data_IF_495203695448
#
_entry.id   IF_495203695448
#
_cell.length_a   1.000
_cell.length_b   1.000
_cell.length_c   1.000
_cell.angle_alpha   90.00
_cell.angle_beta   90.00
_cell.angle_gamma   90.00
#
_symmetry.space_group_name_H-M   'P 1'
#
loop_
_entity.id
_entity.type
_entity.pdbx_description
1 polymer ?
#
# COMPACT_ATOMS: atom_id res chain seq x y z
N UNK A 1 0.40 5.69 -12.19
CA UNK A 1 0.46 5.82 -10.89
C UNK A 1 1.69 6.43 -10.91
N UNK A 2 2.15 7.27 -9.95
CA UNK A 2 4.12 7.22 -9.46
C UNK A 2 3.99 7.64 -7.71
N UNK A 3 5.25 7.28 -7.00
CA UNK A 3 5.03 7.50 -5.75
C UNK A 3 6.29 8.99 -5.89
N UNK A 4 5.48 9.52 -4.51
CA UNK A 4 6.12 10.84 -4.28
C UNK A 4 7.54 10.75 -3.79
N UNK A 5 8.18 11.97 -3.83
CA UNK A 5 9.48 11.51 -3.49
C UNK A 5 10.61 10.90 -4.99
N UNK A 6 9.89 10.25 -5.80
CA UNK A 6 10.39 9.27 -6.25
C UNK A 6 10.19 9.91 -8.63
N UNK A 7 11.16 9.93 -8.24
CA UNK A 7 11.18 10.38 -10.04
C UNK A 7 11.29 9.38 -11.36
N UNK A 8 10.19 9.74 -12.13
CA UNK A 8 9.65 9.05 -13.11
C UNK A 8 9.54 9.69 -14.15
N UNK A 9 9.37 8.50 -15.77
CA UNK A 9 9.38 9.24 -17.23
C UNK A 9 8.31 9.87 -17.59
N UNK A 10 7.90 10.74 -18.04
CA UNK A 10 6.53 11.32 -19.42
C UNK A 10 7.36 11.59 -20.52
N UNK A 11 6.66 10.99 -21.10
CA UNK A 11 6.78 10.71 -22.57
C UNK A 11 6.17 11.83 -23.70
N UNK A 12 6.41 12.56 -23.89
CA UNK A 12 5.59 13.82 -25.42
C UNK A 12 5.68 12.95 -26.37
N UNK A 13 4.70 12.97 -27.02
CA UNK A 13 4.44 12.49 -28.50
C UNK A 13 3.76 13.10 -29.57
N UNK A 14 3.59 13.11 -30.40
CA UNK A 14 2.58 13.39 -31.43
C UNK A 14 1.93 11.97 -32.58
N UNK A 15 0.73 12.26 -32.66
CA UNK A 15 0.40 11.23 -33.50
C UNK A 15 0.65 11.86 -35.05
N UNK A 16 1.64 10.52 -35.41
CA UNK A 16 1.31 10.71 -37.22
C UNK A 16 0.50 9.88 -37.80
N UNK A 17 -0.84 9.95 -38.11
CA UNK A 17 -1.35 8.65 -37.97
C UNK A 17 -2.28 8.05 -36.94
N UNK A 18 -1.51 6.45 -37.32
CA UNK A 18 -1.15 5.68 -36.33
C UNK A 18 -0.34 5.33 -35.54
N UNK A 19 0.87 6.11 -36.05
CA UNK A 19 2.46 6.61 -35.31
C UNK A 19 2.61 7.29 -34.24
N UNK A 20 2.85 7.19 -32.98
CA UNK A 20 3.51 7.86 -31.72
C UNK A 20 4.55 8.78 -32.34
N UNK A 21 5.27 9.51 -32.83
CA UNK A 21 6.43 10.30 -32.90
C UNK A 21 6.68 10.96 -31.57
N UNK A 22 7.94 10.22 -30.88
CA UNK A 22 8.44 11.37 -29.61
C UNK A 22 8.70 12.66 -29.95
N UNK A 23 8.42 13.56 -29.07
CA UNK A 23 8.61 15.25 -29.74
C UNK A 23 9.42 16.07 -28.49
N UNK A 24 10.89 16.73 -28.72
CA UNK A 24 11.85 17.09 -28.16
C UNK A 24 11.44 18.78 -28.23
N UNK A 25 11.69 19.60 -27.12
CA UNK A 25 12.05 20.50 -26.67
C UNK A 25 10.53 20.91 -26.25
N UNK A 26 9.41 20.16 -26.24
CA UNK A 26 8.23 20.56 -25.35
C UNK A 26 7.95 20.84 -24.01
N UNK A 27 7.45 21.62 -23.18
CA UNK A 27 7.53 21.99 -22.01
C UNK A 27 6.34 21.28 -21.57
N UNK A 28 6.65 20.99 -20.12
CA UNK A 28 5.84 20.28 -19.16
C UNK A 28 5.46 20.65 -18.39
N UNK A 29 4.08 20.70 -18.07
CA UNK A 29 3.66 21.90 -16.55
C UNK A 29 2.79 20.63 -15.37
N UNK A 30 2.89 21.40 -14.70
CA UNK A 30 2.22 20.49 -13.38
C UNK A 30 1.66 21.56 -12.77
N UNK A 31 0.39 22.02 -12.80
CA UNK A 31 -0.65 22.93 -12.02
C UNK A 31 0.42 24.47 -12.48
N UNK A 32 0.60 24.34 -13.31
CA UNK A 32 1.45 25.75 -13.72
C UNK A 32 2.93 25.94 -14.23
N UNK A 33 3.17 25.31 -13.31
CA UNK A 33 4.85 25.29 -12.77
C UNK A 33 4.93 24.30 -13.91
N UNK A 34 6.12 24.98 -14.41
CA UNK A 34 6.94 24.06 -15.71
C UNK A 34 7.81 22.93 -14.98
N UNK A 35 7.76 21.35 -14.91
CA UNK A 35 8.38 20.18 -15.04
C UNK A 35 9.47 19.67 -15.18
N UNK A 36 9.95 20.38 -16.39
CA UNK A 36 10.94 20.14 -17.50
C UNK A 36 10.66 20.18 -19.13
N UNK A 37 11.64 20.00 -19.78
CA UNK A 37 11.69 20.16 -21.28
C UNK A 37 11.97 18.83 -21.68
N UNK A 38 10.80 18.06 -22.69
CA UNK A 38 11.43 16.62 -23.35
C UNK A 38 12.36 16.66 -24.27
N UNK A 39 13.45 15.47 -24.12
CA UNK A 39 14.67 15.34 -24.73
C UNK A 39 14.55 15.06 -25.73
N UNK A 40 15.13 14.49 -26.76
CA UNK A 40 15.71 14.21 -27.90
C UNK A 40 14.66 12.90 -28.29
N UNK A 41 14.29 11.61 -27.20
CA UNK A 41 13.10 10.93 -27.34
C UNK A 41 11.94 11.31 -26.61
N UNK A 42 11.86 12.12 -26.34
CA UNK A 42 10.48 12.69 -26.17
C UNK A 42 10.34 12.83 -24.48
N UNK A 43 11.30 12.20 -23.58
CA UNK A 43 10.98 11.99 -22.66
C UNK A 43 11.46 13.41 -21.45
N UNK A 44 10.33 13.67 -20.11
CA UNK A 44 10.82 14.30 -18.92
C UNK A 44 10.62 13.83 -17.85
N UNK A 45 11.76 14.03 -17.26
CA UNK A 45 11.90 13.55 -16.05
C UNK A 45 11.10 14.42 -14.69
N UNK A 46 9.96 13.89 -15.14
CA UNK A 46 9.12 14.31 -13.56
C UNK A 46 8.84 13.54 -11.91
N UNK A 47 8.67 14.73 -10.56
CA UNK A 47 9.06 14.70 -9.93
C UNK A 47 8.12 15.13 -8.73
N UNK A 48 7.25 14.46 -7.99
CA UNK A 48 6.13 15.19 -7.06
C UNK A 48 6.63 15.22 -5.50
N UNK A 49 6.77 16.13 -4.30
CA UNK A 49 7.20 15.93 -2.84
C UNK A 49 6.31 15.11 -2.28
N UNK A 50 4.77 15.84 -2.64
CA UNK A 50 3.59 15.19 -1.97
C UNK A 50 2.60 14.28 -3.15
N UNK A 51 1.94 13.26 -1.96
CA UNK A 51 0.68 12.56 -2.74
C UNK A 51 -0.12 13.34 -3.23
N UNK A 52 -1.28 12.65 -3.98
CA UNK A 52 -2.21 14.23 -5.09
C UNK A 52 -2.62 13.44 -6.21
N UNK A 53 -3.40 14.09 -6.56
CA UNK A 53 -3.86 14.45 -8.25
C UNK A 53 -4.02 15.59 -8.93
N UNK A 54 -2.50 14.97 -9.88
CA UNK A 54 -1.98 16.04 -10.46
C UNK A 54 -2.08 15.76 -11.75
N UNK A 55 -2.62 17.49 -12.48
CA UNK A 55 -3.09 17.38 -13.98
C UNK A 55 -1.54 17.58 -14.80
N UNK A 56 -1.11 17.58 -15.41
CA UNK A 56 0.41 17.14 -16.48
C UNK A 56 -0.06 18.09 -17.68
N UNK A 57 0.34 19.01 -18.14
CA UNK A 57 -0.35 19.37 -19.65
C UNK A 57 1.08 19.88 -20.36
N UNK A 58 0.99 20.04 -21.56
CA UNK A 58 1.73 20.41 -22.59
C UNK A 58 1.24 21.98 -23.30
N UNK A 59 2.06 22.78 -23.68
CA UNK A 59 1.77 23.47 -24.21
C UNK A 59 2.84 25.17 -24.08
N UNK A 60 1.98 25.90 -24.29
CA UNK A 60 2.86 27.66 -24.17
C UNK A 60 2.16 28.20 -23.28
N UNK A 61 2.63 29.50 -22.96
CA UNK A 61 2.26 30.34 -21.97
C UNK A 61 0.41 30.37 -22.27
N UNK A 62 0.27 30.43 -23.33
CA UNK A 62 -1.53 30.80 -24.39
C UNK A 62 -2.28 29.52 -24.46
N UNK A 63 -1.33 28.33 -24.71
CA UNK A 63 -2.14 27.44 -25.13
C UNK A 63 -1.90 26.39 -24.49
N UNK A 64 -2.56 25.11 -24.05
CA UNK A 64 -2.22 23.82 -23.77
C UNK A 64 -3.26 22.98 -24.79
N UNK A 65 -1.63 22.19 -25.31
CA UNK A 65 -1.80 21.05 -26.38
C UNK A 65 -2.64 19.58 -25.65
N UNK A 66 -2.24 19.34 -24.71
CA UNK A 66 -2.52 17.58 -24.24
C UNK A 66 -3.01 18.16 -22.53
N UNK A 67 -3.39 16.83 -21.97
CA UNK A 67 -3.43 16.91 -20.69
C UNK A 67 -3.28 15.34 -20.11
N UNK A 68 -2.79 15.05 -19.26
CA UNK A 68 -2.82 13.82 -18.51
C UNK A 68 -3.05 13.87 -17.06
N UNK A 69 -3.40 12.78 -16.21
CA UNK A 69 -3.93 12.93 -14.84
C UNK A 69 -2.87 12.23 -14.40
N UNK A 70 -1.96 12.46 -13.47
CA UNK A 70 -1.09 11.80 -12.58
C UNK A 70 -1.49 11.32 -11.31
N UNK A 71 -1.85 10.43 -10.69
CA UNK A 71 -2.20 9.81 -9.60
C UNK A 71 -0.79 9.28 -8.67
N UNK A 72 -0.27 10.80 -7.72
CA UNK A 72 0.74 10.35 -7.05
C UNK A 72 0.54 9.53 -4.95
N UNK A 73 0.90 8.50 -4.89
CA UNK A 73 0.90 7.62 -3.44
C UNK A 73 1.97 8.32 -2.56
N UNK A 74 1.53 8.28 -1.32
CA UNK A 74 2.53 8.60 -0.47
C UNK A 74 3.79 7.47 -0.91
N UNK A 75 5.15 7.60 -0.49
CA UNK A 75 6.27 7.02 -0.64
C UNK A 75 6.47 6.06 0.82
N UNK A 76 6.17 4.69 0.84
CA UNK A 76 6.18 3.53 1.86
C UNK A 76 7.42 3.55 2.53
N UNK A 77 7.59 4.21 3.81
CA UNK A 77 8.31 3.88 4.71
C UNK A 77 8.43 2.57 5.65
N UNK A 78 9.23 2.18 6.64
CA UNK A 78 9.60 1.35 7.38
C UNK A 78 8.68 1.44 8.40
N UNK A 79 7.45 1.12 9.17
CA UNK A 79 6.59 1.20 10.14
C UNK A 79 7.14 -0.06 11.23
N UNK A 80 7.84 0.32 12.45
CA UNK A 80 7.52 -0.68 13.50
C UNK A 80 6.18 -0.68 14.24
N UNK A 81 5.76 -1.92 14.40
CA UNK A 81 4.51 -2.24 14.42
C UNK A 81 4.91 -3.41 15.57
N UNK A 82 3.56 -3.61 16.32
CA UNK A 82 3.78 -4.86 17.66
C UNK A 82 2.41 -6.35 16.51
N UNK A 83 2.56 -7.53 16.48
CA UNK A 83 1.70 -8.56 15.94
C UNK A 83 1.30 -9.09 17.52
N UNK A 84 0.29 -9.69 17.74
CA UNK A 84 0.13 -10.27 18.99
C UNK A 84 -0.96 -11.34 18.55
N UNK A 85 -0.77 -12.10 18.96
CA UNK A 85 -2.02 -13.65 19.46
C UNK A 85 -1.78 -14.28 21.47
N UNK A 86 -3.11 -14.01 21.30
CA UNK A 86 -3.63 -14.10 22.68
C UNK A 86 -3.06 -15.69 22.71
N UNK A 87 -3.65 -16.76 22.10
CA UNK A 87 -3.70 -18.09 22.03
C UNK A 87 -4.90 -18.84 22.70
N UNK A 88 -4.71 -19.90 22.97
CA UNK A 88 -5.93 -20.79 23.99
C UNK A 88 -4.82 -21.20 25.06
N UNK A 89 -5.64 -20.73 25.96
CA UNK A 89 -5.00 -20.80 27.30
C UNK A 89 -3.61 -21.06 27.56
N UNK A 90 -2.68 -20.27 26.74
CA UNK A 90 -1.21 -19.80 26.55
C UNK A 90 -0.56 -20.41 25.41
N UNK A 91 -1.22 -21.58 24.75
CA UNK A 91 -1.02 -22.08 23.51
C UNK A 91 -0.79 -21.60 22.36
N UNK A 92 0.31 -20.78 21.96
CA UNK A 92 0.27 -20.43 20.95
C UNK A 92 0.30 -18.99 20.79
N UNK A 93 0.54 -18.27 21.82
CA UNK A 93 0.75 -16.80 22.18
C UNK A 93 1.85 -16.24 21.93
N UNK A 94 1.61 -15.39 20.64
CA UNK A 94 2.94 -14.67 19.95
C UNK A 94 2.64 -12.85 21.09
N UNK A 95 3.69 -12.16 20.95
CA UNK A 95 3.57 -10.72 20.98
C UNK A 95 5.29 -10.48 20.70
N UNK A 96 5.54 -10.16 18.80
CA UNK A 96 6.16 -9.60 18.31
C UNK A 96 6.23 -8.49 17.68
N UNK A 97 7.37 -7.89 18.18
CA UNK A 97 7.75 -6.51 17.48
C UNK A 97 8.10 -6.74 16.24
N UNK A 98 8.01 -6.07 14.87
CA UNK A 98 8.57 -6.25 13.52
C UNK A 98 8.59 -5.08 13.01
N UNK A 99 9.24 -5.05 11.99
CA UNK A 99 8.89 -3.80 10.67
C UNK A 99 8.18 -4.11 9.64
N UNK A 100 7.93 -3.40 8.79
CA UNK A 100 6.73 -3.63 7.82
C UNK A 100 6.52 -2.36 6.66
N UNK A 101 6.19 -2.45 5.76
CA UNK A 101 6.05 -1.53 4.85
C UNK A 101 5.25 -0.92 5.38
N UNK A 102 5.14 0.94 5.58
CA UNK A 102 4.01 1.30 6.42
C UNK A 102 2.71 1.44 4.50
N UNK A 103 2.80 0.37 3.71
CA UNK A 103 1.51 -0.11 2.42
C UNK A 103 1.40 -0.33 2.66
N UNK A 104 2.31 -1.72 3.93
CA UNK A 104 1.19 -3.11 4.41
C UNK A 104 -0.53 -2.68 4.81
N UNK A 105 -1.08 -3.96 4.74
CA UNK A 105 -1.99 -3.87 5.44
C UNK A 105 -1.78 -4.70 7.15
N UNK A 106 -3.06 -4.52 7.51
CA UNK A 106 -3.25 -5.20 8.91
C UNK A 106 -2.81 -6.74 8.83
N UNK A 107 -3.72 -7.44 7.34
CA UNK A 107 -3.10 -8.75 7.12
C UNK A 107 -2.23 -9.11 7.45
N UNK A 108 -1.57 -8.60 6.22
CA UNK A 108 0.17 -8.86 5.81
C UNK A 108 0.93 -9.06 7.27
N UNK A 109 0.99 -7.86 7.92
CA UNK A 109 1.65 -7.32 9.35
C UNK A 109 1.21 -8.61 10.24
N UNK A 110 -0.01 -9.18 10.61
CA UNK A 110 -0.34 -9.83 11.18
C UNK A 110 0.36 -11.60 11.13
N UNK A 111 0.14 -12.13 8.86
CA UNK A 111 0.90 -13.03 8.76
C UNK A 111 2.17 -13.47 9.22
N UNK A 112 3.13 -11.66 8.65
CA UNK A 112 4.51 -11.68 8.85
C UNK A 112 4.93 -12.04 10.59
N UNK A 113 4.17 -11.28 11.19
CA UNK A 113 4.30 -11.40 12.88
C UNK A 113 4.26 -12.97 13.25
N UNK A 114 3.29 -13.82 12.80
CA UNK A 114 2.79 -15.26 13.11
C UNK A 114 3.53 -15.94 12.40
N UNK A 115 4.34 -15.05 11.20
CA UNK A 115 5.34 -16.26 10.77
C UNK A 115 4.58 -17.66 10.03
N UNK A 116 5.48 -18.39 9.55
CA UNK A 116 5.09 -20.02 8.98
C UNK A 116 4.58 -20.73 9.66
N UNK A 117 4.66 -20.40 10.95
CA UNK A 117 4.12 -21.74 12.04
C UNK A 117 2.54 -22.00 11.71
N UNK A 118 1.96 -20.47 11.73
CA UNK A 118 0.55 -19.81 11.52
C UNK A 118 -0.10 -19.49 10.00
N UNK A 119 -0.92 -20.12 9.89
CA UNK A 119 -1.77 -19.35 8.83
C UNK A 119 -2.84 -18.74 8.62
N UNK A 120 -2.79 -17.28 8.25
CA UNK A 120 -4.31 -16.43 8.83
C UNK A 120 -4.87 -16.91 7.39
N UNK A 121 -5.99 -17.22 7.41
CA UNK A 121 -7.45 -16.67 6.39
C UNK A 121 -7.98 -15.45 6.82
N UNK A 122 -8.38 -14.76 5.57
CA UNK A 122 -9.26 -13.69 5.40
C UNK A 122 -10.28 -14.22 4.89
N UNK A 123 -11.22 -14.10 4.89
CA UNK A 123 -12.39 -14.37 3.90
C UNK A 123 -12.46 -13.43 2.90
N UNK A 124 -13.80 -13.55 1.63
CA UNK A 124 -13.78 -12.81 0.74
C UNK A 124 -14.27 -11.20 1.15
N UNK A 125 -15.17 -11.83 2.53
CA UNK A 125 -15.83 -10.52 3.04
C UNK A 125 -15.05 -9.33 3.81
N UNK A 126 -13.24 -10.11 3.86
CA UNK A 126 -12.69 -8.86 4.93
C UNK A 126 -12.43 -9.29 6.43
N UNK A 127 -13.20 -10.77 6.45
CA UNK A 127 -13.23 -11.22 8.02
C UNK A 127 -12.61 -12.31 8.35
N UNK A 128 -11.64 -12.42 9.14
CA UNK A 128 -10.61 -13.14 9.76
C UNK A 128 -11.36 -14.59 9.64
N UNK A 129 -11.38 -15.77 8.71
CA UNK A 129 -11.78 -16.88 8.46
C UNK A 129 -11.17 -18.06 9.41
N UNK A 130 -10.04 -18.00 9.44
CA UNK A 130 -9.10 -18.77 10.11
C UNK A 130 -8.14 -18.59 10.62
N UNK A 131 -7.60 -19.22 11.82
CA UNK A 131 -5.69 -19.47 12.13
C UNK A 131 -5.70 -20.64 12.31
N UNK A 132 -5.02 -21.50 11.60
CA UNK A 132 -4.15 -22.82 12.05
C UNK A 132 -2.91 -22.89 12.14
N UNK A 133 -2.19 -23.49 13.11
CA UNK A 133 -0.86 -23.39 13.57
C UNK A 133 -0.60 -24.72 14.00
N UNK A 134 0.79 -24.92 15.08
CA UNK A 134 1.06 -26.51 14.97
C UNK A 134 0.02 -27.31 15.97
N UNK A 135 0.15 -28.37 15.82
CA UNK A 135 -0.94 -29.59 16.44
C UNK A 135 -1.63 -29.41 17.50
N UNK A 136 -0.88 -28.94 18.86
CA UNK A 136 -1.52 -28.66 19.67
C UNK A 136 -2.23 -27.58 20.16
N UNK A 137 -1.94 -26.31 19.03
CA UNK A 137 -2.75 -25.01 18.89
C UNK A 137 -3.68 -25.38 18.39
N UNK A 138 -3.83 -26.00 17.23
CA UNK A 138 -4.88 -26.67 16.60
C UNK A 138 -5.98 -27.38 17.36
N UNK A 139 -5.31 -28.44 18.27
CA UNK A 139 -6.32 -28.89 19.19
C UNK A 139 -6.96 -28.40 20.47
N UNK A 140 -6.32 -27.41 20.83
CA UNK A 140 -6.87 -26.39 21.61
C UNK A 140 -7.93 -25.61 21.36
N UNK A 141 -7.79 -24.95 19.92
CA UNK A 141 -9.11 -24.22 19.05
C UNK A 141 -10.12 -25.06 19.16
N UNK A 142 -10.07 -26.46 19.06
CA UNK A 142 -10.89 -27.23 18.12
C UNK A 142 -11.95 -27.20 19.63
N UNK A 143 -11.39 -27.51 20.61
CA UNK A 143 -11.80 -27.72 22.02
C UNK A 143 -12.57 -26.47 22.47
N UNK A 144 -12.50 -25.47 22.51
CA UNK A 144 -13.67 -23.80 22.20
C UNK A 144 -14.72 -24.12 22.03
N UNK A 145 -15.92 -24.27 22.51
CA UNK A 145 -17.18 -24.20 22.47
C UNK A 145 -17.49 -23.04 21.22
N UNK A 146 -17.19 -22.17 21.50
CA UNK A 146 -17.25 -20.71 21.16
C UNK A 146 -16.16 -19.74 20.54
N UNK A 147 -15.59 -19.86 19.59
CA UNK A 147 -14.83 -19.06 18.67
C UNK A 147 -14.39 -18.45 17.93
N UNK A 148 -14.81 -17.12 18.03
CA UNK A 148 -15.05 -15.81 17.17
C UNK A 148 -13.54 -15.08 17.05
N UNK A 149 -12.84 -15.36 15.78
CA UNK A 149 -11.59 -14.96 15.79
C UNK A 149 -11.92 -13.36 15.19
N UNK A 150 -11.49 -12.19 16.59
CA UNK A 150 -11.71 -10.96 16.54
C UNK A 150 -10.26 -10.48 16.59
N UNK A 151 -10.02 -9.12 15.73
CA UNK A 151 -8.57 -8.86 15.56
C UNK A 151 -9.07 -7.62 16.41
N UNK A 152 -8.23 -6.96 16.90
CA UNK A 152 -7.68 -5.87 17.80
C UNK A 152 -6.84 -4.75 17.14
N UNK A 153 -7.13 -3.61 17.21
CA UNK A 153 -6.42 -2.70 17.03
C UNK A 153 -5.85 -1.33 18.00
N UNK A 154 -4.47 -1.52 18.57
CA UNK A 154 -4.68 -0.73 19.69
C UNK A 154 -5.58 -0.96 20.91
N UNK A 155 -5.59 -2.55 21.25
CA UNK A 155 -6.17 -2.78 22.11
C UNK A 155 -7.98 -2.61 21.91
N UNK A 156 -8.42 -2.17 20.84
CA UNK A 156 -9.56 -1.99 20.87
C UNK A 156 -9.96 -2.86 19.84
N UNK A 157 -11.51 -3.79 19.83
CA UNK A 157 -12.26 -4.54 18.60
C UNK A 157 -12.23 -3.74 17.51
N UNK A 158 -11.86 -4.16 15.99
CA UNK A 158 -12.07 -3.65 15.13
C UNK A 158 -12.81 -4.62 14.32
N UNK A 159 -14.07 -3.62 13.46
CA UNK A 159 -14.76 -4.03 12.82
C UNK A 159 -14.52 -4.29 11.25
N UNK A 160 -13.35 -2.93 10.95
CA UNK A 160 -12.92 -2.91 9.42
C UNK A 160 -12.24 -4.09 9.11
N UNK A 161 -12.42 -4.05 7.03
CA UNK A 161 -11.11 -5.50 6.83
C UNK A 161 -10.28 -5.16 6.81
N UNK A 162 -9.10 -6.06 7.88
CA UNK A 162 -8.21 -5.91 7.92
C UNK A 162 -6.96 -6.21 6.48
N UNK A 163 -7.43 -6.69 5.81
CA UNK A 163 -7.02 -6.45 4.40
C UNK A 163 -7.05 -5.06 3.78
N UNK A 164 -7.71 -4.23 3.97
CA UNK A 164 -7.96 -3.10 3.57
C UNK A 164 -7.18 -1.87 4.19
N UNK A 165 -7.12 -1.85 5.87
CA UNK A 165 -6.53 -1.01 6.89
C UNK A 165 -5.24 -1.06 6.89
N UNK A 166 -4.62 -0.15 6.51
CA UNK A 166 -3.13 0.05 6.07
C UNK A 166 -2.76 0.26 7.71
N UNK A 167 -1.04 -0.18 7.81
CA UNK A 167 -0.36 -0.37 9.56
C UNK A 167 -0.35 0.87 9.56
N UNK A 168 -0.36 1.43 10.99
CA UNK A 168 0.80 2.76 11.57
C UNK A 168 1.76 2.36 12.17
N UNK A 169 2.70 3.86 12.34
CA UNK A 169 4.31 3.16 13.51
C UNK A 169 3.54 3.28 14.50
N UNK A 170 4.11 2.22 15.37
CA UNK A 170 3.36 2.22 16.99
C UNK A 170 2.48 1.63 16.75
N UNK A 171 1.94 1.04 15.72
CA UNK A 171 0.21 0.09 16.06
C UNK A 171 0.89 -0.99 17.01
N UNK A 172 -0.15 -1.18 17.08
CA UNK A 172 -0.15 -3.05 18.19
C UNK A 172 -1.85 -3.65 17.26
N UNK A 173 -1.68 -4.86 16.47
CA UNK A 173 -2.03 -5.43 15.83
C UNK A 173 -2.60 -6.72 16.25
N UNK A 174 -3.62 -7.47 16.68
CA UNK A 174 -3.74 -8.84 17.53
C UNK A 174 -5.00 -9.60 17.05
N UNK A 175 -5.13 -10.72 17.13
CA UNK A 175 -5.98 -11.29 17.10
C UNK A 175 -6.43 -12.25 18.34
N UNK A 176 -7.54 -12.80 19.22
CA UNK A 176 -7.86 -13.17 19.93
C UNK A 176 -9.08 -14.41 19.56
#
# INVERSE_FOLDING_TARGET
TAEAETAFDVTVYQMQGNTAVPQAGVKVYADGNVMGVSDENGKVLCRFEHAGDYVLTTGDELHTYSQCRVHVTEKPFKATVTVRLTGVNGIGAIDRTLEVSSSSTVAEALQQGFGEDYVLTVSEYGYIGSLTGPEDFNAANAAVAYWGQYYFVNGAYDTSSPLTVPVTAGGIYGVF
#
